data_IF_489619932678
#
_entry.id   IF_489619932678
#
_cell.length_a   1.000
_cell.length_b   1.000
_cell.length_c   1.000
_cell.angle_alpha   90.00
_cell.angle_beta   90.00
_cell.angle_gamma   90.00
#
_symmetry.space_group_name_H-M   'P 1'
#
loop_
_entity.id
_entity.type
_entity.pdbx_description
1 polymer ?
#
# COMPACT_ATOMS: atom_id res chain seq x y z
N UNK A 1 47.17 -5.61 -37.73
CA UNK A 1 46.04 -6.22 -36.78
C UNK A 1 45.12 -5.07 -36.29
N UNK A 2 44.07 -4.26 -37.13
CA UNK A 2 43.43 -3.49 -36.67
C UNK A 2 43.13 -3.54 -35.11
N UNK A 3 43.54 -2.60 -34.12
CA UNK A 3 42.95 -2.62 -32.90
C UNK A 3 41.56 -2.34 -32.89
N UNK A 4 40.43 -3.32 -32.15
CA UNK A 4 39.18 -2.83 -31.43
C UNK A 4 39.52 -1.89 -30.42
N UNK A 5 39.02 -0.94 -30.57
CA UNK A 5 38.49 0.25 -29.67
C UNK A 5 36.61 0.01 -29.91
N UNK A 6 37.14 0.32 -28.12
CA UNK A 6 35.15 -0.04 -27.81
C UNK A 6 34.62 1.54 -27.69
N UNK A 7 33.48 1.09 -28.93
CA UNK A 7 32.37 2.74 -29.00
C UNK A 7 32.52 3.11 -27.26
N UNK A 8 32.95 4.25 -27.04
CA UNK A 8 32.44 5.55 -25.88
C UNK A 8 30.71 5.13 -25.66
N UNK A 9 30.79 4.35 -24.43
CA UNK A 9 29.87 4.62 -23.53
C UNK A 9 28.96 5.91 -23.58
N UNK A 10 27.91 6.25 -25.01
CA UNK A 10 27.24 7.10 -25.16
C UNK A 10 26.42 7.53 -23.36
N UNK A 11 26.67 9.10 -23.00
CA UNK A 11 26.28 9.21 -21.78
C UNK A 11 24.56 9.23 -22.25
N UNK A 12 24.07 7.81 -21.73
CA UNK A 12 22.04 7.90 -21.84
C UNK A 12 22.03 8.99 -21.07
N UNK A 13 21.46 10.52 -21.47
CA UNK A 13 21.21 11.58 -20.51
C UNK A 13 20.13 11.10 -19.77
N UNK A 14 19.18 9.88 -19.41
CA UNK A 14 18.37 9.41 -18.37
C UNK A 14 19.18 8.72 -17.26
N UNK A 15 20.41 7.84 -17.71
CA UNK A 15 21.41 7.66 -16.32
C UNK A 15 21.35 7.45 -15.24
N UNK A 16 21.21 9.39 -14.57
CA UNK A 16 20.75 9.69 -13.19
C UNK A 16 19.69 9.42 -12.69
N UNK A 17 18.62 9.80 -13.88
CA UNK A 17 17.13 9.17 -13.42
C UNK A 17 16.90 7.75 -13.24
N UNK A 18 17.44 7.33 -11.80
CA UNK A 18 16.63 6.02 -10.91
C UNK A 18 15.47 6.22 -11.11
N UNK A 19 14.53 5.19 -11.70
CA UNK A 19 13.17 5.22 -12.11
C UNK A 19 12.70 4.77 -10.59
N UNK A 20 11.80 5.44 -9.70
CA UNK A 20 11.49 5.63 -8.75
C UNK A 20 10.13 4.68 -9.20
N UNK A 21 9.81 3.77 -8.19
CA UNK A 21 8.24 3.71 -8.25
C UNK A 21 7.15 4.73 -7.82
N UNK A 22 6.09 4.67 -8.57
CA UNK A 22 5.41 5.68 -7.97
C UNK A 22 4.95 5.61 -6.46
N UNK A 23 4.42 4.22 -6.04
CA UNK A 23 4.16 3.53 -4.67
C UNK A 23 5.44 4.10 -4.13
N UNK A 24 6.14 3.62 -4.16
CA UNK A 24 7.48 3.86 -3.58
C UNK A 24 7.32 4.83 -2.90
N UNK A 25 7.53 6.14 -3.39
CA UNK A 25 7.26 7.56 -3.48
C UNK A 25 6.51 7.80 -2.35
N UNK A 26 5.38 7.43 -2.70
CA UNK A 26 3.85 7.84 -1.89
C UNK A 26 4.49 7.33 0.10
N UNK A 27 4.91 5.91 -0.18
CA UNK A 27 5.32 5.40 1.17
C UNK A 27 6.14 6.16 1.66
N UNK A 28 7.42 6.34 1.04
CA UNK A 28 8.64 7.17 2.02
C UNK A 28 7.99 8.96 2.47
N UNK A 29 6.92 9.32 1.11
CA UNK A 29 6.91 10.97 1.92
C UNK A 29 5.79 10.29 3.00
N UNK A 30 4.83 9.15 2.93
CA UNK A 30 4.20 9.39 4.02
C UNK A 30 4.82 8.98 5.18
N UNK A 31 5.55 8.03 5.37
CA UNK A 31 6.66 7.60 6.14
C UNK A 31 7.71 9.26 6.86
N UNK A 32 7.82 9.94 6.31
CA UNK A 32 8.29 11.25 6.85
C UNK A 32 7.68 12.20 7.41
N UNK A 33 6.49 12.05 6.91
CA UNK A 33 5.18 13.42 7.56
C UNK A 33 4.73 12.38 8.78
N UNK A 34 4.69 11.60 9.13
CA UNK A 34 3.97 10.78 10.28
C UNK A 34 5.36 10.43 10.90
N UNK A 35 6.56 10.46 11.22
CA UNK A 35 7.76 9.96 11.28
C UNK A 35 7.43 8.50 12.01
N UNK A 36 7.20 7.91 11.44
CA UNK A 36 6.97 6.49 11.10
C UNK A 36 8.01 5.55 10.13
N UNK A 37 7.71 4.47 10.80
CA UNK A 37 8.76 3.37 9.52
C UNK A 37 7.87 2.85 8.12
N UNK A 38 8.75 2.80 6.99
CA UNK A 38 8.51 2.30 6.12
C UNK A 38 7.18 1.60 5.57
N UNK A 39 7.61 0.32 7.04
CA UNK A 39 6.69 -1.02 7.00
C UNK A 39 4.88 -0.54 7.90
N UNK A 40 5.37 0.62 8.48
CA UNK A 40 4.27 1.17 8.91
C UNK A 40 3.17 2.47 7.91
N UNK A 41 4.21 3.05 7.57
CA UNK A 41 3.64 3.96 6.46
C UNK A 41 2.87 2.44 5.44
N UNK A 42 3.62 1.84 4.36
CA UNK A 42 2.77 0.65 3.48
C UNK A 42 1.76 -0.33 3.97
N UNK A 43 1.48 -0.05 5.31
CA UNK A 43 0.10 -0.59 5.91
C UNK A 43 -0.88 0.48 5.63
N UNK A 44 -0.92 1.26 5.19
CA UNK A 44 -1.90 2.90 5.26
C UNK A 44 -1.87 3.33 3.88
N UNK A 45 -0.92 3.12 3.12
CA UNK A 45 -0.58 3.88 1.89
C UNK A 45 -1.08 2.79 0.46
N UNK A 46 -0.51 1.64 0.72
CA UNK A 46 -0.26 0.21 -0.24
C UNK A 46 -2.32 -0.02 -0.18
N UNK A 47 -2.97 -0.18 0.61
CA UNK A 47 -3.90 -0.39 0.29
C UNK A 47 -5.11 1.33 0.13
N UNK A 48 -4.92 2.22 -0.21
CA UNK A 48 -5.29 3.25 -0.88
C UNK A 48 -4.86 3.31 -1.96
N UNK A 49 -3.56 3.09 -2.56
CA UNK A 49 -3.39 2.81 -3.68
C UNK A 49 -3.67 2.12 -4.55
N UNK A 50 -4.05 0.61 -3.96
CA UNK A 50 -4.63 -0.63 -4.85
C UNK A 50 -6.06 0.20 -4.93
N UNK A 51 -6.52 1.40 -4.30
CA UNK A 51 -8.10 1.49 -4.55
C UNK A 51 -8.09 2.37 -5.56
N UNK A 52 -6.91 3.48 -6.17
CA UNK A 52 -7.23 3.94 -6.75
C UNK A 52 -6.53 3.90 -8.36
N UNK A 53 -6.10 2.64 -8.81
CA UNK A 53 -6.23 1.70 -9.24
C UNK A 53 -7.02 1.46 -10.83
N UNK A 54 -6.98 2.31 -12.18
CA UNK A 54 -7.56 2.20 -13.00
C UNK A 54 -8.46 1.12 -13.02
N UNK A 55 -7.58 -0.17 -13.43
CA UNK A 55 -8.17 -1.24 -13.66
C UNK A 55 -8.24 -2.36 -12.45
N UNK A 56 -8.77 -1.29 -11.14
CA UNK A 56 -9.34 -2.47 -10.31
C UNK A 56 -10.56 -2.82 -10.50
N UNK A 57 -10.58 -4.07 -10.65
CA UNK A 57 -11.99 -4.90 -10.50
C UNK A 57 -12.79 -4.95 -9.49
N UNK A 58 -13.59 -3.98 -9.24
CA UNK A 58 -14.57 -3.56 -8.23
C UNK A 58 -14.86 -4.42 -7.57
N UNK A 59 -16.05 -5.24 -8.16
CA UNK A 59 -16.64 -6.56 -8.20
C UNK A 59 -16.14 -7.74 -7.50
N UNK A 60 -14.92 -7.35 -8.06
CA UNK A 60 -14.10 -8.98 -7.61
C UNK A 60 -13.50 -8.93 -6.11
N UNK A 61 -13.26 -7.32 -5.60
CA UNK A 61 -12.64 -7.06 -4.32
C UNK A 61 -14.29 -6.94 -3.58
N UNK A 62 -15.02 -6.44 -3.62
CA UNK A 62 -16.17 -6.35 -2.86
C UNK A 62 -16.82 -7.83 -2.49
N UNK A 63 -17.19 -8.91 -3.70
CA UNK A 63 -17.30 -10.02 -3.65
C UNK A 63 -16.30 -11.16 -2.30
N UNK A 64 -14.84 -10.65 -2.42
CA UNK A 64 -14.33 -11.30 -1.86
C UNK A 64 -14.09 -10.64 -0.48
N UNK A 65 -14.30 -9.38 0.22
CA UNK A 65 -14.53 -8.59 1.27
C UNK A 65 -16.01 -9.37 1.66
N UNK A 66 -17.06 -9.20 1.12
CA UNK A 66 -18.36 -10.31 1.45
C UNK A 66 -18.42 -11.42 2.16
N UNK A 67 -17.59 -12.13 1.55
CA UNK A 67 -17.39 -13.73 1.69
C UNK A 67 -16.46 -13.51 2.86
N UNK A 68 -15.46 -13.29 3.07
CA UNK A 68 -14.73 -12.49 4.59
C UNK A 68 -15.53 -12.15 5.38
N UNK A 69 -16.43 -11.38 5.30
CA UNK A 69 -17.30 -11.03 6.03
C UNK A 69 -18.58 -11.92 6.66
N UNK A 70 -18.95 -12.89 5.73
CA UNK A 70 -20.14 -14.25 5.97
C UNK A 70 -19.22 -15.42 6.26
N UNK A 71 -17.72 -15.51 6.08
CA UNK A 71 -17.12 -16.58 6.64
C UNK A 71 -16.71 -16.32 8.39
N UNK A 72 -16.64 -15.03 8.64
CA UNK A 72 -16.31 -14.50 9.89
C UNK A 72 -17.79 -14.53 10.65
N UNK A 73 -18.96 -14.42 9.83
CA UNK A 73 -20.17 -14.54 10.66
C UNK A 73 -20.31 -15.62 10.98
N UNK A 74 -20.31 -16.68 10.38
CA UNK A 74 -20.33 -17.84 10.50
C UNK A 74 -19.57 -18.92 11.34
N UNK A 75 -18.41 -18.42 11.48
CA UNK A 75 -17.21 -19.14 11.68
C UNK A 75 -16.32 -18.26 13.17
N UNK A 76 -16.42 -17.13 13.27
CA UNK A 76 -16.01 -16.94 14.35
C UNK A 76 -16.53 -16.65 15.77
N UNK A 77 -16.14 -17.20 16.78
CA UNK A 77 -16.37 -16.80 18.33
C UNK A 77 -17.37 -15.64 18.51
N UNK A 78 -18.49 -15.90 19.07
CA UNK A 78 -19.57 -14.59 19.36
C UNK A 78 -18.48 -13.91 20.37
N UNK A 79 -17.97 -13.71 21.18
CA UNK A 79 -16.56 -12.90 21.72
C UNK A 79 -16.03 -11.86 20.40
N UNK A 80 -15.65 -12.19 19.62
CA UNK A 80 -15.19 -11.46 18.30
C UNK A 80 -15.98 -10.82 17.01
N UNK A 81 -17.25 -11.33 16.85
CA UNK A 81 -18.11 -10.28 16.81
C UNK A 81 -19.00 -9.23 17.16
N UNK A 82 -19.09 -9.62 18.75
CA UNK A 82 -19.13 -8.05 19.44
C UNK A 82 -18.13 -7.51 19.83
N UNK A 83 -17.01 -7.27 19.42
CA UNK A 83 -16.03 -6.46 19.29
C UNK A 83 -15.97 -6.03 18.04
N UNK A 84 -17.04 -6.39 17.17
CA UNK A 84 -16.52 -5.99 15.61
C UNK A 84 -18.06 -4.81 15.63
N UNK A 85 -19.68 -5.51 16.22
CA UNK A 85 -20.82 -4.44 16.75
C UNK A 85 -20.41 -3.19 17.92
N UNK A 86 -19.70 -3.70 18.50
CA UNK A 86 -19.31 -2.92 19.76
C UNK A 86 -18.58 -1.53 19.45
N UNK A 87 -17.50 -1.62 18.03
CA UNK A 87 -16.69 -0.39 17.57
C UNK A 87 -17.60 0.66 17.40
N UNK A 88 -17.83 1.33 17.59
CA UNK A 88 -18.60 2.57 17.03
C UNK A 88 -17.74 3.19 16.06
N UNK A 89 -18.59 3.50 14.86
CA UNK A 89 -17.99 4.20 13.81
C UNK A 89 -18.34 5.33 14.05
N UNK A 90 -17.16 5.62 14.54
CA UNK A 90 -17.03 7.20 15.19
C UNK A 90 -16.21 7.78 16.46
N UNK A 91 -15.00 7.31 16.58
CA UNK A 91 -14.22 8.58 16.84
C UNK A 91 -12.62 8.65 16.70
N UNK A 92 -12.08 8.77 15.16
CA UNK A 92 -11.02 10.20 15.52
C UNK A 92 -10.72 10.74 16.82
N UNK A 93 -10.24 10.82 17.53
CA UNK A 93 -9.54 12.23 17.89
C UNK A 93 -8.74 11.64 19.64
N UNK A 94 -7.83 12.29 19.47
CA UNK A 94 -6.36 11.56 20.13
C UNK A 94 -6.87 11.78 21.67
N UNK A 95 -5.43 10.81 21.75
CA UNK A 95 -5.64 11.19 24.02
C UNK A 95 -4.19 10.15 24.02
N UNK A 96 -3.37 11.05 24.30
CA UNK A 96 -2.16 10.74 25.27
C UNK A 96 -2.23 10.13 26.23
N UNK A 97 -1.53 8.47 26.83
CA UNK A 97 -1.25 8.70 28.18
C UNK A 97 -0.51 7.16 28.01
#
# INVERSE_FOLDING_TARGET
MAKFEPAPLSPDPFYEKKFKFPLLEQIEEYAEENDCSILKASKVVVPRYAMDLPWRDQELFDSALQWQLDDLAENAPHSLLRQIEDKPQGKREGGKH
#
